data_IF_293343377900
#
_entry.id   IF_293343377900
#
_cell.length_a   1.000
_cell.length_b   1.000
_cell.length_c   1.000
_cell.angle_alpha   90.00
_cell.angle_beta   90.00
_cell.angle_gamma   90.00
#
_symmetry.space_group_name_H-M   'P 1'
#
loop_
_entity.id
_entity.type
_entity.pdbx_description
1 polymer ?
#
# COMPACT_ATOMS: atom_id res chain seq x y z
N UNK A 1 -26.38 -0.17 -6.76
CA UNK A 1 -25.01 -1.00 -7.59
C UNK A 1 -24.78 -1.77 -6.89
N UNK A 2 -24.63 -2.87 -6.96
CA UNK A 2 -23.75 -4.03 -6.14
C UNK A 2 -22.64 -4.05 -6.19
N UNK A 3 -21.56 -4.61 -5.21
CA UNK A 3 -20.28 -3.94 -5.30
C UNK A 3 -19.48 -5.25 -4.92
N UNK A 4 -18.40 -5.45 -6.12
CA UNK A 4 -17.38 -6.43 -6.21
C UNK A 4 -16.09 -5.77 -5.54
N UNK A 5 -15.62 -6.30 -4.22
CA UNK A 5 -13.73 -6.13 -3.78
C UNK A 5 -13.24 -7.49 -4.38
N UNK A 6 -12.20 -7.02 -5.16
CA UNK A 6 -11.19 -8.35 -5.24
C UNK A 6 -10.00 -7.81 -4.40
N UNK A 7 -9.93 -8.48 -3.72
CA UNK A 7 -8.63 -8.03 -3.22
C UNK A 7 -6.97 -8.80 -3.11
N UNK A 8 -6.04 -8.47 -3.35
CA UNK A 8 -4.51 -8.90 -4.13
C UNK A 8 -4.06 -9.29 -2.33
N UNK A 9 -4.35 -10.56 -2.54
CA UNK A 9 -3.47 -10.77 -1.65
C UNK A 9 -2.31 -11.32 -1.02
N UNK A 10 -1.52 -11.62 -2.15
CA UNK A 10 -0.52 -11.29 -2.14
C UNK A 10 0.76 -10.12 -2.14
N UNK A 11 -0.02 -9.36 -2.59
CA UNK A 11 0.30 -7.50 -2.39
C UNK A 11 0.44 -6.95 -1.24
N UNK A 12 -0.86 -7.29 -0.84
CA UNK A 12 -1.66 -7.32 1.03
C UNK A 12 -0.61 -7.67 1.19
N UNK A 13 -0.24 -8.55 1.46
CA UNK A 13 0.61 -9.59 2.66
C UNK A 13 2.41 -8.95 2.55
N UNK A 14 2.80 -8.61 1.63
CA UNK A 14 3.68 -7.90 1.39
C UNK A 14 4.03 -6.66 2.04
N UNK A 15 3.29 -6.06 1.03
CA UNK A 15 2.69 -4.56 1.68
C UNK A 15 2.45 -4.47 3.42
N UNK A 16 1.93 -4.91 4.19
CA UNK A 16 2.10 -5.65 5.81
C UNK A 16 3.26 -5.58 6.37
N UNK A 17 3.77 -6.18 5.38
CA UNK A 17 5.00 -6.76 5.88
C UNK A 17 6.42 -5.53 5.98
N UNK A 18 6.30 -4.79 5.04
CA UNK A 18 7.45 -3.74 4.85
C UNK A 18 6.88 -2.50 5.26
N UNK A 19 5.54 -1.99 5.75
CA UNK A 19 4.93 -1.14 6.14
C UNK A 19 4.68 -1.03 7.81
N UNK A 20 4.71 -1.98 8.57
CA UNK A 20 4.79 -2.49 9.54
C UNK A 20 6.36 -2.65 10.38
N UNK A 21 6.44 -2.51 12.22
CA UNK A 21 7.89 -2.58 12.30
C UNK A 21 7.49 -4.28 12.63
N UNK A 22 9.20 -5.01 12.22
CA UNK A 22 9.18 -6.79 12.84
C UNK A 22 8.48 -6.71 14.37
N UNK A 23 7.22 -6.99 14.25
CA UNK A 23 6.67 -7.39 15.83
C UNK A 23 6.37 -8.93 15.89
N UNK A 24 6.32 -8.86 17.10
CA UNK A 24 6.40 -10.59 17.10
C UNK A 24 5.47 -10.54 18.59
N UNK A 25 4.79 -11.72 18.89
CA UNK A 25 3.77 -11.80 19.98
C UNK A 25 4.68 -13.05 20.76
N UNK A 26 4.46 -12.88 22.45
CA UNK A 26 5.25 -13.14 23.41
C UNK A 26 5.89 -14.45 23.24
N UNK A 27 5.21 -15.35 22.40
CA UNK A 27 5.79 -16.72 22.01
C UNK A 27 7.18 -16.37 20.94
N UNK A 28 7.40 -15.10 20.83
CA UNK A 28 8.16 -15.34 19.63
C UNK A 28 8.07 -14.92 18.06
N UNK A 29 6.33 -15.27 17.93
CA UNK A 29 6.44 -15.41 16.22
C UNK A 29 6.00 -14.29 15.57
N UNK A 30 6.57 -13.94 14.74
CA UNK A 30 5.89 -12.93 13.85
C UNK A 30 5.03 -12.20 13.63
N UNK A 31 4.25 -11.45 13.83
CA UNK A 31 2.81 -10.81 13.66
C UNK A 31 2.45 -10.19 12.81
N UNK A 32 3.53 -8.81 12.42
CA UNK A 32 3.69 -7.60 11.45
C UNK A 32 2.85 -7.93 10.81
N UNK A 33 2.86 -8.58 9.66
CA UNK A 33 1.84 -8.58 8.37
C UNK A 33 0.80 -9.24 8.86
N UNK A 34 0.56 -10.27 9.91
CA UNK A 34 -0.57 -10.49 10.03
C UNK A 34 -1.86 -9.38 10.34
N UNK A 35 -1.58 -8.14 11.56
CA UNK A 35 -1.80 -7.07 11.95
C UNK A 35 -2.41 -6.64 10.76
N UNK A 36 -0.83 -5.86 9.98
CA UNK A 36 -1.49 -5.37 8.82
C UNK A 36 -2.14 -6.06 7.82
N UNK A 37 -2.66 -7.02 7.41
CA UNK A 37 -3.61 -7.78 6.75
C UNK A 37 -4.93 -7.72 7.26
N UNK A 38 -5.30 -7.82 8.22
CA UNK A 38 -6.30 -7.70 9.72
C UNK A 38 -7.05 -6.09 9.53
N UNK A 39 -6.24 -5.72 9.76
CA UNK A 39 -6.53 -4.30 9.74
C UNK A 39 -7.15 -4.09 8.14
N UNK A 40 -6.50 -3.69 7.40
CA UNK A 40 -7.12 -3.32 6.10
C UNK A 40 -8.16 -4.48 5.41
N UNK A 41 -8.21 -5.54 5.64
CA UNK A 41 -9.51 -5.92 5.85
C UNK A 41 -10.80 -5.47 6.57
N UNK A 42 -10.63 -5.33 7.74
CA UNK A 42 -11.40 -4.47 8.44
C UNK A 42 -12.06 -3.10 8.04
N UNK A 43 -11.38 -2.35 7.29
CA UNK A 43 -11.24 -1.12 6.36
C UNK A 43 -12.45 -1.90 5.35
N UNK A 44 -11.55 -2.74 4.63
CA UNK A 44 -12.72 -3.63 3.41
C UNK A 44 -13.73 -3.25 3.69
N UNK A 45 -14.04 -4.49 4.91
CA UNK A 45 -15.22 -5.35 5.35
C UNK A 45 -16.50 -4.10 5.80
N UNK A 46 -15.89 -2.99 6.21
CA UNK A 46 -16.58 -1.49 6.67
C UNK A 46 -17.02 -0.92 5.31
N UNK A 47 -16.74 -1.19 4.90
CA UNK A 47 -17.65 -0.45 3.12
C UNK A 47 -19.07 -1.50 2.60
N UNK A 48 -18.87 -2.84 3.45
CA UNK A 48 -20.00 -3.73 2.99
C UNK A 48 -20.62 -4.19 1.78
N UNK A 49 -19.10 -4.51 1.07
CA UNK A 49 -19.29 -5.31 -0.23
C UNK A 49 -20.24 -6.28 -0.67
N UNK A 50 -21.34 -6.52 -1.39
CA UNK A 50 -22.04 -7.79 -1.94
C UNK A 50 -21.57 -8.48 -2.36
N UNK A 51 -20.30 -8.64 -2.95
CA UNK A 51 -19.54 -9.78 -3.40
C UNK A 51 -17.49 -9.15 -3.04
N UNK A 52 -16.82 -10.40 -2.61
CA UNK A 52 -15.79 -10.22 -2.44
C UNK A 52 -14.61 -11.26 -2.65
N UNK A 53 -13.66 -11.67 -2.90
CA UNK A 53 -12.47 -12.33 -2.72
C UNK A 53 -11.37 -11.93 -2.42
N UNK A 54 -10.38 -13.15 -2.28
CA UNK A 54 -9.42 -12.50 -1.38
C UNK A 54 -8.58 -13.68 -2.42
N UNK A 55 -7.28 -13.14 -3.14
CA UNK A 55 -6.85 -14.00 -4.18
C UNK A 55 -5.13 -14.20 -3.67
N UNK A 56 -4.72 -15.36 -3.59
CA UNK A 56 -3.43 -15.05 -3.96
C UNK A 56 -2.83 -16.28 -4.87
N UNK A 57 -1.72 -16.62 -5.14
CA UNK A 57 -0.74 -16.96 -5.71
C UNK A 57 -0.62 -18.37 -5.48
N UNK A 58 -0.91 -19.17 -6.43
CA UNK A 58 -0.87 -20.29 -6.18
C UNK A 58 0.65 -21.11 -6.46
N UNK A 59 1.35 -22.22 -5.41
CA UNK A 59 2.37 -23.01 -5.30
C UNK A 59 2.53 -23.62 -6.55
N UNK A 60 3.88 -23.41 -7.74
CA UNK A 60 3.90 -24.11 -8.73
C UNK A 60 4.52 -23.00 -9.86
N UNK A 61 5.11 -23.38 -11.12
CA UNK A 61 4.76 -22.69 -12.46
C UNK A 61 3.74 -21.57 -12.89
N UNK A 62 3.60 -21.11 -13.34
CA UNK A 62 3.01 -20.29 -14.30
C UNK A 62 2.91 -20.14 -15.59
N UNK A 63 1.96 -19.88 -16.81
CA UNK A 63 2.09 -19.55 -17.62
C UNK A 63 3.20 -18.97 -18.33
N UNK A 64 3.81 -17.59 -17.65
CA UNK A 64 4.96 -17.10 -17.68
C UNK A 64 6.00 -17.31 -17.70
N UNK A 65 6.36 -18.29 -16.84
CA UNK A 65 7.54 -19.30 -16.35
C UNK A 65 7.76 -20.14 -17.78
N UNK A 66 6.82 -20.64 -18.59
CA UNK A 66 7.04 -21.08 -19.99
C UNK A 66 6.95 -20.13 -21.15
N UNK A 67 6.94 -19.10 -20.82
CA UNK A 67 6.88 -18.13 -22.15
C UNK A 67 8.63 -17.69 -21.87
N UNK A 68 8.81 -17.06 -20.76
CA UNK A 68 10.20 -16.70 -20.63
C UNK A 68 10.72 -17.53 -18.91
N UNK A 69 12.23 -18.30 -19.40
CA UNK A 69 12.50 -18.94 -17.65
C UNK A 69 13.02 -17.70 -17.27
N UNK A 70 13.46 -16.17 -17.62
CA UNK A 70 14.01 -15.31 -16.90
C UNK A 70 13.10 -14.38 -15.95
N UNK A 71 11.72 -14.97 -16.34
CA UNK A 71 10.67 -13.95 -15.78
C UNK A 71 10.30 -14.54 -14.49
N UNK A 72 10.84 -12.98 -13.19
CA UNK A 72 10.74 -13.41 -11.85
C UNK A 72 11.82 -14.04 -11.51
N UNK A 73 12.58 -14.20 -12.01
CA UNK A 73 14.41 -15.42 -11.62
C UNK A 73 15.12 -14.81 -10.82
N UNK A 74 14.90 -13.36 -10.81
CA UNK A 74 16.04 -12.58 -9.59
C UNK A 74 15.42 -12.51 -8.71
N UNK A 75 14.09 -12.57 -8.56
CA UNK A 75 13.37 -12.15 -7.14
C UNK A 75 13.72 -12.94 -6.20
N UNK A 76 13.73 -11.86 -4.88
CA UNK A 76 14.35 -12.76 -3.97
C UNK A 76 13.60 -13.35 -3.72
N UNK A 77 13.85 -15.06 -2.22
CA UNK A 77 12.67 -15.87 -1.65
C UNK A 77 11.88 -14.99 -0.65
N UNK A 78 10.81 -15.42 -0.67
CA UNK A 78 10.05 -14.83 0.73
C UNK A 78 10.83 -14.62 2.21
N UNK A 79 11.12 -13.77 2.41
CA UNK A 79 11.63 -13.70 3.87
C UNK A 79 10.95 -14.93 5.21
N UNK A 80 11.83 -15.54 5.38
CA UNK A 80 11.37 -16.67 6.72
C UNK A 80 10.44 -16.46 7.52
N UNK A 81 10.05 -14.78 8.55
CA UNK A 81 9.23 -14.22 9.31
C UNK A 81 8.34 -13.89 8.37
N UNK A 82 7.84 -13.18 7.07
CA UNK A 82 6.76 -13.33 6.34
C UNK A 82 6.45 -14.17 6.06
N UNK A 83 7.25 -15.63 5.24
CA UNK A 83 6.42 -16.99 5.42
C UNK A 83 5.88 -18.03 6.19
N UNK A 84 6.62 -17.41 7.57
CA UNK A 84 5.53 -18.41 8.76
C UNK A 84 3.93 -17.76 8.90
N UNK A 85 4.02 -16.13 8.59
CA UNK A 85 2.64 -15.47 8.93
C UNK A 85 1.99 -16.89 7.62
N UNK A 86 2.37 -16.85 6.31
CA UNK A 86 1.46 -16.97 5.41
C UNK A 86 0.22 -17.83 5.61
N UNK A 87 0.30 -18.91 6.40
CA UNK A 87 -0.75 -20.03 6.85
C UNK A 87 -1.24 -19.58 8.16
N UNK A 88 -0.88 -18.99 8.85
CA UNK A 88 -2.54 -18.53 9.67
C UNK A 88 -2.89 -16.87 9.11
N UNK A 89 -2.44 -16.31 8.44
CA UNK A 89 -3.03 -15.29 7.23
C UNK A 89 -4.22 -15.87 6.58
N UNK A 90 -4.01 -17.20 5.95
CA UNK A 90 -5.00 -17.59 5.72
C UNK A 90 -5.91 -18.08 6.31
N UNK A 91 -5.78 -18.72 7.51
CA UNK A 91 -7.22 -19.04 8.34
C UNK A 91 -7.73 -17.81 8.40
N UNK A 92 -7.07 -16.66 8.82
CA UNK A 92 -7.86 -15.92 9.60
C UNK A 92 -8.84 -15.54 8.21
N UNK A 93 -8.24 -15.03 7.14
CA UNK A 93 -9.13 -15.00 6.39
C UNK A 93 -10.53 -15.95 6.10
N UNK A 94 -9.66 -16.72 5.86
CA UNK A 94 -11.11 -18.18 5.55
C UNK A 94 -12.05 -18.11 6.79
N UNK A 95 -11.34 -17.97 8.13
CA UNK A 95 -12.46 -16.99 9.65
C UNK A 95 -12.97 -16.33 9.15
N UNK A 96 -12.89 -15.21 8.69
CA UNK A 96 -13.63 -14.31 8.27
C UNK A 96 -14.90 -14.71 7.03
N UNK A 97 -14.47 -15.56 6.57
CA UNK A 97 -15.91 -16.01 5.54
C UNK A 97 -15.43 -15.74 4.25
N UNK A 98 -14.16 -14.75 4.35
CA UNK A 98 -13.78 -14.29 2.83
C UNK A 98 -13.13 -15.84 2.12
N UNK A 99 -14.36 -15.68 0.47
CA UNK A 99 -14.02 -16.13 -0.64
C UNK A 99 -12.29 -16.06 -0.74
N UNK A 100 -11.57 -17.33 -0.27
CA UNK A 100 -10.25 -17.15 -0.80
C UNK A 100 -9.98 -18.03 -2.32
N UNK A 101 -9.23 -17.40 -2.86
CA UNK A 101 -9.06 -18.07 -4.33
C UNK A 101 -7.48 -18.17 -4.67
N UNK A 102 -7.63 -19.45 -5.30
CA UNK A 102 -5.64 -20.04 -5.44
C UNK A 102 -5.96 -20.78 -6.79
N UNK A 103 -5.78 -20.27 -7.44
CA UNK A 103 -5.74 -21.03 -9.15
C UNK A 103 -4.37 -21.38 -9.85
N UNK A 104 -3.61 -22.49 -9.91
CA UNK A 104 -2.57 -23.37 -10.45
C UNK A 104 -2.78 -23.01 -11.89
N UNK A 105 -1.05 -22.53 -12.36
CA UNK A 105 -1.08 -22.33 -13.82
C UNK A 105 -0.59 -21.06 -13.77
N UNK A 106 -1.46 -20.06 -13.21
CA UNK A 106 -2.00 -18.17 -13.21
C UNK A 106 -1.17 -18.02 -12.09
N UNK A 107 -1.13 -16.80 -12.52
CA UNK A 107 -0.84 -15.63 -11.11
C UNK A 107 -2.19 -14.95 -10.63
N UNK A 108 -1.77 -14.63 -9.28
CA UNK A 108 -3.08 -13.91 -8.56
C UNK A 108 -3.96 -12.86 -9.45
N UNK A 109 -3.03 -11.83 -10.30
CA UNK A 109 -3.52 -10.47 -10.94
C UNK A 109 -4.17 -11.27 -12.17
N UNK A 110 -4.26 -12.65 -12.35
CA UNK A 110 -5.15 -13.43 -14.06
C UNK A 110 -6.21 -13.63 -13.02
N UNK A 111 -6.69 -14.23 -12.32
CA UNK A 111 -7.47 -14.57 -11.75
C UNK A 111 -8.16 -13.22 -11.46
N UNK A 112 -7.66 -12.11 -10.36
CA UNK A 112 -8.57 -10.69 -10.17
C UNK A 112 -8.96 -10.46 -11.48
N UNK A 113 -7.94 -10.37 -12.82
CA UNK A 113 -8.33 -9.51 -14.17
C UNK A 113 -9.26 -10.03 -14.73
N UNK A 114 -9.44 -12.09 -14.78
CA UNK A 114 -10.62 -12.57 -15.27
C UNK A 114 -12.39 -11.80 -14.41
N UNK A 115 -12.05 -11.94 -13.05
CA UNK A 115 -13.41 -11.23 -12.28
C UNK A 115 -13.59 -10.24 -12.33
N UNK A 116 -12.83 -9.40 -12.51
CA UNK A 116 -13.29 -7.69 -12.31
C UNK A 116 -13.40 -7.19 -13.80
N UNK A 117 -13.06 -7.98 -15.11
CA UNK A 117 -13.72 -8.59 -16.39
C UNK A 117 -15.25 -8.83 -16.23
N UNK A 118 -15.48 -9.75 -15.85
CA UNK A 118 -16.68 -10.88 -15.48
C UNK A 118 -17.68 -9.77 -14.49
N UNK A 119 -17.23 -9.34 -14.05
CA UNK A 119 -18.25 -8.27 -13.05
C UNK A 119 -18.72 -7.26 -13.33
N UNK A 120 -17.14 -6.35 -14.42
CA UNK A 120 -18.16 -4.68 -14.91
C UNK A 120 -18.79 -5.12 -15.75
N UNK A 121 -18.45 -6.60 -16.79
CA UNK A 121 -19.52 -7.22 -17.89
C UNK A 121 -21.02 -7.30 -17.53
N UNK A 122 -20.87 -7.70 -16.00
CA UNK A 122 -22.23 -8.21 -15.34
C UNK A 122 -22.94 -6.94 -14.55
N UNK A 123 -22.52 -6.23 -14.69
CA UNK A 123 -22.98 -4.31 -14.22
C UNK A 123 -22.52 -4.13 -12.38
N UNK A 124 -21.78 -4.53 -12.02
CA UNK A 124 -21.29 -4.73 -11.09
C UNK A 124 -20.18 -3.63 -10.87
N UNK A 125 -19.80 -2.38 -9.39
CA UNK A 125 -19.01 -1.92 -9.15
C UNK A 125 -17.88 -2.56 -8.42
N UNK A 126 -16.82 -2.54 -9.75
CA UNK A 126 -15.71 -3.50 -9.14
C UNK A 126 -14.77 -2.63 -8.89
N UNK A 127 -14.34 -3.16 -7.68
CA UNK A 127 -12.75 -2.76 -6.92
C UNK A 127 -11.99 -3.16 -6.51
N UNK A 128 -11.01 -2.97 -7.44
CA UNK A 128 -9.49 -3.93 -6.99
C UNK A 128 -8.61 -3.59 -6.01
N UNK A 129 -8.48 -4.00 -4.98
CA UNK A 129 -7.76 -3.70 -3.72
C UNK A 129 -6.56 -3.80 -3.76
N UNK A 130 -4.99 -3.77 -4.01
CA UNK A 130 -3.91 -3.61 -4.81
C UNK A 130 -3.26 -2.31 -4.37
N UNK A 131 -2.18 -2.35 -4.42
CA UNK A 131 -1.11 -1.40 -4.97
C UNK A 131 -0.08 -2.06 -6.04
N UNK A 132 -0.14 -2.65 -6.46
CA UNK A 132 0.51 -3.04 -7.88
C UNK A 132 -0.07 -2.20 -9.01
N UNK A 133 1.01 -1.55 -9.37
CA UNK A 133 0.78 -0.83 -10.65
C UNK A 133 0.47 -1.51 -11.84
N UNK A 134 -0.07 -2.63 -12.25
CA UNK A 134 0.36 -3.37 -13.62
C UNK A 134 -1.24 -3.72 -13.63
N UNK A 135 -2.07 -3.16 -12.70
CA UNK A 135 -3.68 -3.49 -12.53
C UNK A 135 -4.16 -2.28 -13.08
N UNK A 136 -3.07 -1.18 -13.42
CA UNK A 136 -3.53 0.24 -13.93
C UNK A 136 -4.15 -0.29 -15.63
N UNK A 137 -3.87 -1.21 -15.89
CA UNK A 137 -4.05 -1.57 -17.36
C UNK A 137 -5.28 -2.35 -17.33
N UNK A 138 -6.22 -2.49 -16.04
CA UNK A 138 -7.57 -2.55 -16.19
C UNK A 138 -8.55 -2.15 -15.91
N UNK A 139 -8.36 -0.92 -15.64
CA UNK A 139 -8.61 0.54 -15.48
C UNK A 139 -9.78 1.15 -16.34
N UNK A 140 -11.26 1.31 -16.07
CA UNK A 140 -12.25 1.46 -16.94
C UNK A 140 -13.31 1.22 -16.52
N UNK A 141 -14.76 2.03 -17.25
CA UNK A 141 -16.20 1.85 -16.60
C UNK A 141 -15.97 0.77 -15.74
N UNK A 142 -16.58 1.32 -14.65
CA UNK A 142 -16.86 -0.27 -13.58
C UNK A 142 -15.99 -1.18 -13.04
N UNK A 143 -14.61 -0.65 -13.48
CA UNK A 143 -13.69 -1.10 -12.63
C UNK A 143 -12.62 0.27 -11.69
N UNK A 144 -12.13 0.31 -10.69
CA UNK A 144 -11.38 0.97 -10.05
C UNK A 144 -10.19 0.61 -8.91
N UNK A 145 -9.21 0.78 -8.75
CA UNK A 145 -8.26 0.46 -7.93
C UNK A 145 -8.31 1.33 -6.57
N UNK A 146 -7.90 0.48 -5.67
CA UNK A 146 -7.97 1.46 -4.13
C UNK A 146 -6.53 0.69 -3.34
N UNK A 147 -5.87 1.37 -3.05
CA UNK A 147 -5.19 1.20 -2.03
C UNK A 147 -5.95 1.23 -0.80
N UNK A 148 -5.57 -0.03 0.30
CA UNK A 148 -6.39 0.66 1.67
C UNK A 148 -5.41 1.08 2.56
N UNK A 149 -4.49 0.96 2.16
CA UNK A 149 -3.39 1.60 3.26
C UNK A 149 -2.92 3.08 3.02
N UNK A 150 -2.73 3.70 1.90
CA UNK A 150 -3.03 5.02 1.94
C UNK A 150 -4.18 5.72 1.31
N UNK A 151 -5.34 5.07 1.39
CA UNK A 151 -6.83 5.24 0.90
C UNK A 151 -6.68 6.13 -0.63
N UNK A 152 -5.97 6.08 -1.48
CA UNK A 152 -5.77 6.40 -2.94
C UNK A 152 -6.73 5.47 -3.63
N UNK A 153 -7.71 6.37 -4.21
CA UNK A 153 -8.61 5.86 -5.23
C UNK A 153 -8.15 5.90 -6.91
N UNK A 154 -7.67 5.03 -7.95
CA UNK A 154 -7.14 5.11 -9.22
C UNK A 154 -8.20 5.04 -10.23
N UNK A 155 -8.73 6.12 -10.54
CA UNK A 155 -9.67 5.74 -11.81
C UNK A 155 -8.73 6.21 -13.13
N UNK A 156 -9.39 6.33 -14.32
CA UNK A 156 -8.83 6.41 -15.61
C UNK A 156 -8.03 8.05 -15.25
N UNK A 157 -8.65 9.03 -14.66
CA UNK A 157 -7.86 10.68 -14.89
C UNK A 157 -6.92 10.13 -13.77
N UNK A 158 -6.57 9.44 -12.51
CA UNK A 158 -5.61 9.46 -12.18
C UNK A 158 -3.97 8.14 -12.61
N UNK A 159 -4.58 7.12 -13.61
CA UNK A 159 -4.09 6.54 -14.27
C UNK A 159 -3.21 7.78 -14.96
N UNK A 160 -4.02 8.99 -15.77
CA UNK A 160 -3.51 9.46 -16.86
C UNK A 160 -2.35 10.36 -16.12
N UNK A 161 -2.61 11.07 -15.13
CA UNK A 161 -1.82 11.79 -14.23
C UNK A 161 -0.42 11.16 -13.54
N UNK A 162 -0.85 10.04 -13.19
CA UNK A 162 0.56 9.03 -12.90
C UNK A 162 1.39 8.40 -13.63
N UNK A 163 0.84 8.42 -15.22
CA UNK A 163 1.98 7.40 -16.06
C UNK A 163 2.24 8.19 -16.67
N UNK A 164 1.07 8.91 -17.54
CA UNK A 164 1.47 10.17 -18.37
C UNK A 164 0.65 9.11 -19.80
N UNK A 165 0.25 8.28 -19.81
CA UNK A 165 -0.85 7.53 -20.16
C UNK A 165 -2.06 7.38 -19.98
N UNK A 166 -3.05 6.64 -20.87
CA UNK A 166 -4.50 5.80 -20.67
C UNK A 166 -4.44 4.38 -20.38
N UNK A 167 -5.11 3.90 -19.54
CA UNK A 167 -5.37 2.57 -18.78
C UNK A 167 -5.26 1.65 -20.33
N UNK A 168 -5.84 1.92 -21.16
CA UNK A 168 -5.70 0.76 -22.63
C UNK A 168 -4.42 1.16 -23.24
N UNK A 169 -3.13 1.89 -22.59
CA UNK A 169 -1.74 2.52 -22.94
C UNK A 169 -1.17 1.83 -21.79
N UNK A 170 -1.30 1.36 -20.96
CA UNK A 170 -0.36 0.67 -19.79
C UNK A 170 0.54 -0.53 -20.41
N UNK A 171 -0.34 -1.18 -21.06
CA UNK A 171 0.67 -2.56 -21.29
C UNK A 171 1.58 -1.91 -21.94
N UNK A 172 1.74 -1.44 -22.81
CA UNK A 172 2.87 -0.76 -24.37
C UNK A 172 3.54 -0.36 -23.27
N UNK A 173 2.99 0.44 -22.34
CA UNK A 173 3.80 1.57 -21.82
C UNK A 173 4.94 0.50 -20.64
N UNK A 174 4.44 -0.45 -20.28
CA UNK A 174 5.16 -1.38 -19.41
C UNK A 174 6.00 -2.37 -20.21
N UNK A 175 5.47 -2.71 -21.51
CA UNK A 175 6.52 -3.59 -22.34
C UNK A 175 7.55 -2.76 -22.88
N UNK A 176 7.60 -1.37 -22.26
CA UNK A 176 8.73 -0.51 -23.42
C UNK A 176 9.26 0.19 -22.32
N UNK A 177 9.21 -0.21 -21.26
CA UNK A 177 10.15 0.20 -19.53
C UNK A 177 10.36 -0.81 -19.24
N UNK A 178 10.18 -1.80 -19.25
CA UNK A 178 10.41 -3.42 -18.67
C UNK A 178 10.03 -3.06 -17.29
N UNK A 179 9.89 -4.29 -16.42
CA UNK A 179 9.50 -4.10 -14.88
C UNK A 179 10.73 -4.95 -14.88
N UNK A 180 11.81 -4.52 -13.80
CA UNK A 180 12.79 -4.89 -13.41
C UNK A 180 12.26 -5.58 -11.57
N UNK A 181 11.16 -5.69 -11.11
CA UNK A 181 10.67 -6.57 -10.12
C UNK A 181 10.14 -7.94 -10.72
N UNK A 182 9.85 -7.90 -11.57
CA UNK A 182 9.72 -9.35 -12.54
C UNK A 182 10.51 -9.84 -13.91
N UNK A 183 11.92 -8.73 -13.86
CA UNK A 183 12.73 -9.37 -14.65
C UNK A 183 12.85 -9.40 -16.12
N UNK A 184 11.63 -8.16 -16.16
CA UNK A 184 11.32 -8.36 -17.53
C UNK A 184 12.11 -6.57 -18.43
N UNK A 185 13.37 -7.21 -19.33
CA UNK A 185 13.86 -5.92 -19.80
C UNK A 185 13.11 -4.79 -20.99
N UNK A 186 12.67 -3.71 -20.10
CA UNK A 186 12.59 -3.12 -21.16
C UNK A 186 13.64 -2.30 -22.20
N UNK A 187 13.24 -1.26 -22.86
CA UNK A 187 14.42 -0.82 -23.79
C UNK A 187 15.68 0.08 -22.72
N UNK A 188 16.25 -0.27 -23.27
CA UNK A 188 17.59 0.48 -22.64
C UNK A 188 17.34 2.08 -22.64
N UNK A 189 17.62 2.51 -21.45
CA UNK A 189 17.22 4.26 -21.42
C UNK A 189 15.28 5.04 -22.16
N UNK A 190 14.93 3.83 -22.10
CA UNK A 190 13.05 3.75 -22.27
C UNK A 190 12.76 4.42 -20.37
N UNK A 191 12.98 5.51 -20.10
CA UNK A 191 11.83 6.01 -19.01
C UNK A 191 10.23 6.12 -18.66
N UNK A 192 9.52 6.60 -17.44
CA UNK A 192 8.39 6.87 -18.46
C UNK A 192 7.67 7.82 -19.01
N UNK A 193 8.94 8.97 -19.19
CA UNK A 193 8.73 9.86 -20.24
C UNK A 193 8.76 9.70 -21.56
N UNK A 194 9.75 8.79 -21.91
CA UNK A 194 9.91 8.43 -22.70
C UNK A 194 9.20 7.51 -23.72
N UNK A 195 8.57 6.88 -22.69
CA UNK A 195 7.53 5.38 -23.33
C UNK A 195 5.67 6.26 -23.67
N UNK A 196 6.31 6.89 -22.58
CA UNK A 196 4.31 7.98 -22.98
C UNK A 196 4.79 8.95 -24.25
N UNK A 197 5.98 9.46 -24.04
CA UNK A 197 6.02 10.29 -25.76
C UNK A 197 5.81 9.44 -26.91
N UNK A 198 6.42 8.24 -27.04
CA UNK A 198 6.16 7.17 -27.81
C UNK A 198 4.79 6.81 -28.22
N UNK A 199 4.20 6.85 -27.21
CA UNK A 199 3.13 6.15 -26.96
C UNK A 199 1.93 7.55 -27.85
N UNK A 200 2.31 8.40 -27.32
CA UNK A 200 1.11 10.08 -27.69
C UNK A 200 1.61 10.21 -29.02
N UNK A 201 3.04 9.85 -29.61
CA UNK A 201 2.86 10.23 -31.53
C UNK A 201 2.72 9.11 -31.70
N UNK A 202 2.84 7.60 -31.50
CA UNK A 202 2.64 6.27 -32.34
C UNK A 202 1.67 5.29 -32.12
N UNK A 203 0.32 6.28 -31.25
CA UNK A 203 -0.57 5.62 -30.80
C UNK A 203 -0.28 4.33 -29.34
N UNK A 204 0.51 3.13 -29.95
CA UNK A 204 0.51 1.97 -29.26
C UNK A 204 1.78 1.39 -29.55
N UNK A 205 2.22 0.24 -28.99
CA UNK A 205 3.22 -0.73 -29.15
C UNK A 205 3.65 -0.75 -30.43
N UNK A 206 2.89 -1.35 -31.61
CA UNK A 206 2.67 -1.45 -32.79
C UNK A 206 3.19 0.22 -33.52
N UNK A 207 2.57 0.71 -33.23
CA UNK A 207 2.99 1.77 -33.83
C UNK A 207 4.56 2.52 -33.41
N UNK A 208 4.90 2.44 -32.38
CA UNK A 208 6.21 2.54 -31.95
C UNK A 208 7.09 1.29 -32.53
N UNK A 209 6.71 0.47 -32.93
CA UNK A 209 7.69 -0.43 -33.66
C UNK A 209 7.53 -0.27 -34.97
N UNK A 210 6.70 -0.30 -35.76
CA UNK A 210 6.68 0.34 -37.35
C UNK A 210 7.28 1.66 -37.74
N UNK A 211 7.49 2.67 -36.48
CA UNK A 211 8.69 3.49 -37.12
C UNK A 211 9.94 3.44 -35.83
N UNK A 212 10.26 2.29 -35.57
CA UNK A 212 11.68 2.69 -34.60
C UNK A 212 12.62 2.68 -35.56
N UNK A 213 13.13 3.20 -36.79
CA UNK A 213 14.17 3.89 -37.52
C UNK A 213 13.44 5.04 -37.88
N UNK A 214 12.55 6.00 -37.26
CA UNK A 214 12.13 7.65 -37.00
C UNK A 214 12.98 7.94 -35.62
N UNK A 215 13.08 6.96 -34.93
CA UNK A 215 13.81 7.22 -33.66
C UNK A 215 15.52 7.39 -33.54
N UNK A 216 16.00 8.31 -33.82
CA UNK A 216 17.14 9.28 -33.61
C UNK A 216 18.17 8.98 -32.26
N UNK A 217 19.38 8.73 -32.44
CA UNK A 217 20.38 8.80 -31.19
C UNK A 217 20.64 7.65 -30.40
N UNK A 218 21.27 7.73 -29.40
CA UNK A 218 21.30 6.26 -28.71
C UNK A 218 20.20 5.69 -28.41
N UNK A 219 18.84 6.13 -27.91
CA UNK A 219 18.01 5.89 -27.02
C UNK A 219 17.12 4.85 -28.57
N UNK A 220 16.92 4.98 -29.86
CA UNK A 220 17.05 4.99 -31.43
C UNK A 220 17.50 3.48 -31.15
N UNK A 221 18.90 3.59 -30.98
CA UNK A 221 19.68 2.18 -31.43
C UNK A 221 19.19 1.32 -30.56
N UNK A 222 19.11 1.70 -29.06
CA UNK A 222 18.59 0.89 -28.35
C UNK A 222 17.08 0.04 -28.46
N UNK A 223 16.10 0.93 -28.77
CA UNK A 223 14.91 0.54 -29.49
C UNK A 223 14.89 -0.48 -30.42
N UNK A 224 15.75 -0.28 -31.39
CA UNK A 224 16.02 -1.38 -32.59
C UNK A 224 16.54 -2.51 -31.73
N UNK A 225 17.21 -2.33 -30.79
CA UNK A 225 18.15 -3.94 -30.33
C UNK A 225 16.92 -4.26 -30.01
N UNK A 226 16.02 -3.93 -28.81
CA UNK A 226 15.04 -4.16 -28.01
C UNK A 226 13.55 -5.29 -29.02
N UNK A 227 13.69 -4.73 -30.50
CA UNK A 227 12.15 -5.00 -31.23
C UNK A 227 12.10 -6.34 -31.06
N UNK A 228 12.84 -7.52 -31.28
CA UNK A 228 12.42 -8.56 -31.31
C UNK A 228 11.71 -9.23 -29.84
N UNK A 229 11.87 -8.83 -28.74
CA UNK A 229 11.29 -8.81 -27.89
C UNK A 229 10.23 -8.44 -27.03
N UNK A 230 10.09 -7.17 -27.62
CA UNK A 230 8.97 -6.14 -27.39
C UNK A 230 7.76 -6.95 -27.34
N UNK A 231 7.11 -7.68 -28.42
CA UNK A 231 6.08 -8.33 -28.29
C UNK A 231 5.87 -9.62 -27.25
N UNK A 232 7.14 -10.09 -27.07
CA UNK A 232 6.89 -11.22 -25.14
C UNK A 232 7.04 -10.32 -24.27
N UNK A 233 7.80 -8.82 -24.09
CA UNK A 233 7.53 -8.35 -23.34
C UNK A 233 5.99 -8.09 -22.58
N UNK A 234 5.28 -7.75 -24.28
CA UNK A 234 4.07 -7.12 -23.96
C UNK A 234 3.07 -8.25 -23.50
N UNK A 235 3.42 -9.26 -23.73
CA UNK A 235 2.48 -10.65 -23.13
C UNK A 235 2.73 -10.81 -21.42
N UNK A 236 4.34 -10.94 -21.44
CA UNK A 236 4.78 -11.11 -19.98
C UNK A 236 3.94 -10.14 -19.13
N UNK A 237 3.69 -8.95 -19.54
CA UNK A 237 3.12 -8.03 -18.72
C UNK A 237 1.65 -7.92 -18.77
N UNK A 238 0.75 -8.37 -19.81
CA UNK A 238 -0.61 -8.43 -19.84
C UNK A 238 -0.85 -9.30 -18.84
N UNK A 239 -2.34 -8.80 -17.96
CA UNK A 239 -2.91 -9.20 -17.21
C UNK A 239 -3.69 -9.86 -17.91
N UNK A 240 -4.00 -11.68 -17.71
CA UNK A 240 -4.85 -12.68 -18.59
C UNK A 240 -6.40 -12.53 -17.97
N UNK A 241 -7.11 -12.27 -18.60
CA UNK A 241 -8.93 -11.90 -18.35
C UNK A 241 -9.85 -13.09 -18.54
N UNK A 242 -9.25 -14.11 -19.09
CA UNK A 242 -10.17 -15.42 -19.32
C UNK A 242 -9.60 -16.63 -18.60
N UNK A 243 -9.04 -16.45 -17.53
CA UNK A 243 -9.06 -17.75 -16.44
C UNK A 243 -10.55 -18.94 -16.29
N UNK A 244 -10.02 -19.70 -16.31
CA UNK A 244 -11.35 -21.26 -16.48
C UNK A 244 -11.40 -20.85 -15.05
N UNK A 245 -12.36 -20.42 -14.82
CA UNK A 245 -12.86 -20.40 -12.86
C UNK A 245 -13.68 -21.08 -12.29
N UNK A 246 -14.14 -21.58 -11.25
CA UNK A 246 -15.12 -22.60 -10.81
C UNK A 246 -16.12 -21.78 -10.41
N UNK A 247 -15.96 -20.15 -10.21
CA UNK A 247 -17.05 -19.64 -9.24
C UNK A 247 -16.68 -17.66 -10.33
N UNK A 248 -17.84 -17.63 -10.51
CA UNK A 248 -17.98 -16.00 -11.38
C UNK A 248 -18.37 -14.79 -9.96
N UNK A 249 -18.22 -14.28 -10.65
CA UNK A 249 -18.01 -13.02 -9.68
C UNK A 249 -19.03 -12.60 -8.62
N UNK A 250 -20.81 -13.20 -8.97
CA UNK A 250 -21.58 -13.10 -8.25
C UNK A 250 -21.91 -14.34 -7.49
N UNK A 251 -21.04 -14.83 -7.46
CA UNK A 251 -21.14 -15.96 -6.32
C UNK A 251 -20.11 -16.10 -5.51
N UNK A 252 -19.38 -15.21 -4.75
CA UNK A 252 -18.46 -14.62 -4.17
C UNK A 252 -18.83 -13.74 -3.28
N UNK A 253 -20.10 -14.46 -2.69
CA UNK A 253 -20.94 -14.03 -1.12
C UNK A 253 -19.52 -14.16 -0.18
N UNK A 254 -19.67 -13.34 0.69
CA UNK A 254 -19.18 -13.82 2.17
C UNK A 254 -20.01 -14.92 2.82
N UNK A 255 -19.27 -15.52 3.61
CA UNK A 255 -20.02 -16.32 4.00
C UNK A 255 -19.86 -16.11 6.06
N UNK A 256 -20.48 -17.04 6.60
CA UNK A 256 -20.57 -16.77 8.07
C UNK A 256 -19.00 -16.35 8.65
N UNK A 257 -19.13 -15.29 10.07
CA UNK A 257 -17.44 -15.45 10.48
C UNK A 257 -17.75 -16.51 11.34
N UNK A 258 -16.07 -17.48 11.70
CA UNK A 258 -15.88 -18.50 12.27
C UNK A 258 -15.59 -17.82 14.13
N UNK A 259 -16.76 -17.54 14.38
CA UNK A 259 -16.42 -16.72 15.61
C UNK A 259 -15.19 -17.48 16.80
N UNK A 260 -15.14 -18.54 16.57
CA UNK A 260 -14.17 -19.47 17.59
C UNK A 260 -12.87 -19.00 17.33
N UNK A 261 -12.57 -19.98 15.63
CA UNK A 261 -11.50 -20.11 15.20
C UNK A 261 -10.44 -18.71 15.35
N UNK A 262 -11.13 -17.57 14.86
CA UNK A 262 -11.20 -16.33 15.03
C UNK A 262 -10.59 -15.84 16.42
N UNK A 263 -11.67 -16.10 17.25
CA UNK A 263 -10.84 -15.37 18.68
C UNK A 263 -9.71 -16.65 19.09
N UNK A 264 -9.65 -17.55 18.95
CA UNK A 264 -7.97 -18.78 19.08
C UNK A 264 -7.19 -18.15 18.27
N UNK A 265 -7.25 -17.43 16.99
CA UNK A 265 -6.07 -16.80 15.95
C UNK A 265 -5.81 -15.74 17.24
N UNK A 266 -6.49 -14.98 17.49
CA UNK A 266 -6.66 -13.24 17.63
C UNK A 266 -6.09 -13.55 18.78
N UNK A 267 -6.29 -14.54 19.93
CA UNK A 267 -5.38 -14.69 21.51
C UNK A 267 -4.07 -15.37 20.78
N UNK A 268 -4.13 -16.26 20.14
CA UNK A 268 -2.56 -16.26 20.24
C UNK A 268 -1.59 -15.07 18.89
N UNK A 269 -2.11 -14.81 18.42
CA UNK A 269 -1.34 -13.52 17.85
C UNK A 269 -1.44 -12.51 18.59
N UNK A 270 -2.17 -11.65 19.85
CA UNK A 270 -2.12 -10.92 20.86
C UNK A 270 -2.91 -9.88 20.10
N UNK A 271 -3.97 -9.62 19.35
CA UNK A 271 -4.73 -9.08 18.29
C UNK A 271 -6.02 -8.51 19.28
N UNK A 272 -5.34 -8.22 20.36
CA UNK A 272 -6.24 -7.21 20.99
C UNK A 272 -7.39 -6.52 20.75
N UNK A 273 -7.30 -5.58 19.90
CA UNK A 273 -8.54 -4.80 19.05
C UNK A 273 -9.16 -5.72 18.18
N UNK A 274 -8.63 -6.55 17.36
CA UNK A 274 -9.74 -7.58 17.13
C UNK A 274 -10.52 -8.34 17.83
N UNK A 275 -10.23 -8.71 18.92
CA UNK A 275 -10.32 -9.60 19.58
C UNK A 275 -11.63 -8.85 20.60
N UNK A 276 -11.77 -7.15 20.90
CA UNK A 276 -12.64 -6.99 21.69
C UNK A 276 -13.51 -6.15 20.77
N UNK A 277 -13.27 -6.25 19.35
CA UNK A 277 -14.57 -6.29 18.36
C UNK A 277 -15.25 -7.65 17.91
N UNK A 278 -14.63 -8.66 17.71
CA UNK A 278 -15.03 -10.06 17.80
C UNK A 278 -16.24 -10.00 19.07
N UNK A 279 -16.33 -9.71 19.72
CA UNK A 279 -16.87 -9.52 21.22
C UNK A 279 -18.23 -8.70 21.44
N UNK A 280 -17.88 -7.93 20.36
CA UNK A 280 -19.15 -7.04 20.37
C UNK A 280 -18.92 -5.68 20.88
N UNK A 281 -17.47 -5.35 21.33
CA UNK A 281 -17.49 -3.80 21.86
C UNK A 281 -17.78 -2.67 21.25
N UNK A 282 -19.12 -2.31 21.00
CA UNK A 282 -19.28 -1.73 20.18
C UNK A 282 -17.96 0.01 19.83
N UNK A 283 -17.46 -0.12 18.61
CA UNK A 283 -17.17 1.39 18.25
C UNK A 283 -16.27 2.53 19.03
N UNK A 284 -14.86 2.35 19.30
CA UNK A 284 -13.99 3.34 19.15
C UNK A 284 -13.87 3.73 17.96
N UNK A 285 -13.78 5.07 17.72
CA UNK A 285 -13.40 5.16 16.37
C UNK A 285 -11.89 5.12 15.47
N UNK A 286 -11.66 4.23 14.72
CA UNK A 286 -10.50 4.05 13.70
C UNK A 286 -9.84 5.20 13.63
N UNK A 287 -8.58 5.37 14.53
CA UNK A 287 -7.40 6.30 14.24
C UNK A 287 -7.22 5.69 12.63
N UNK A 288 -7.11 6.78 11.68
CA UNK A 288 -6.48 6.98 10.22
C UNK A 288 -4.96 6.32 10.73
N UNK A 289 -4.43 6.00 9.79
CA UNK A 289 -3.21 5.49 9.75
C UNK A 289 -2.84 7.13 8.90
N UNK A 290 -1.64 7.22 9.62
CA UNK A 290 -0.73 8.28 9.97
C UNK A 290 0.54 7.46 8.56
N UNK A 291 0.85 8.05 7.75
CA UNK A 291 2.17 7.27 7.07
C UNK A 291 3.47 7.05 7.71
N UNK A 292 3.66 6.21 8.36
CA UNK A 292 5.10 5.95 8.61
C UNK A 292 6.13 6.37 7.54
N UNK A 293 7.65 6.61 8.20
CA UNK A 293 8.43 6.62 7.53
C UNK A 293 9.59 6.57 8.41
N UNK A 294 10.15 5.24 8.45
CA UNK A 294 11.74 4.62 8.98
C UNK A 294 12.00 5.18 10.64
N UNK A 295 11.83 4.05 11.06
CA UNK A 295 12.73 3.46 12.69
C UNK A 295 14.20 3.54 12.73
N UNK A 296 14.85 2.73 13.57
CA UNK A 296 14.26 2.48 14.95
C UNK A 296 14.93 3.04 15.74
N UNK A 297 14.94 2.73 17.08
CA UNK A 297 16.20 2.83 18.40
C UNK A 297 15.42 1.49 19.52
N UNK A 298 15.85 0.93 19.86
CA UNK A 298 15.15 -0.15 21.09
C UNK A 298 15.82 0.29 22.09
N UNK A 299 14.73 0.01 23.21
CA UNK A 299 14.84 -0.18 24.56
C UNK A 299 13.06 -0.03 25.08
N UNK A 300 14.04 -1.73 26.28
CA UNK A 300 12.32 -2.30 26.59
C UNK A 300 11.10 -1.19 27.34
N UNK A 301 10.16 -2.33 26.97
CA UNK A 301 9.18 -2.61 28.48
C UNK A 301 9.10 -1.67 29.01
N UNK A 302 7.50 -0.86 29.12
CA UNK A 302 7.11 -0.36 30.20
C UNK A 302 5.48 0.31 29.98
N UNK A 303 4.41 -0.30 30.40
CA UNK A 303 2.95 -0.24 30.44
C UNK A 303 1.88 0.03 29.36
N UNK A 304 0.70 -0.52 29.44
CA UNK A 304 -0.32 -1.16 29.03
C UNK A 304 -1.27 0.35 29.72
N UNK A 305 -0.69 1.54 28.94
CA UNK A 305 -1.63 2.59 29.80
C UNK A 305 -2.02 3.31 28.23
N UNK A 306 -3.49 3.80 28.12
CA UNK A 306 -3.52 5.28 27.74
C UNK A 306 -3.12 6.23 27.73
N UNK A 307 -1.76 6.69 27.34
CA UNK A 307 -1.58 8.10 27.66
C UNK A 307 -2.17 9.24 27.27
N UNK A 308 -1.57 10.29 27.72
CA UNK A 308 -2.55 11.83 27.37
C UNK A 308 -1.60 12.38 26.39
N UNK A 309 -2.42 12.04 25.50
CA UNK A 309 -2.53 12.46 23.75
C UNK A 309 -2.71 13.84 23.39
N UNK A 310 -2.43 15.04 23.61
CA UNK A 310 -2.58 17.07 22.80
C UNK A 310 -2.47 17.26 21.94
N UNK A 311 -3.60 17.82 20.78
CA UNK A 311 -3.17 18.43 19.77
C UNK A 311 -3.15 20.00 20.18
N UNK A 312 -2.23 20.96 20.23
CA UNK A 312 -1.84 22.16 20.55
C UNK A 312 -2.32 22.99 19.40
N UNK A 313 -3.54 24.07 19.61
CA UNK A 313 -4.15 24.63 18.50
C UNK A 313 -4.43 26.34 18.88
N UNK A 314 -3.93 26.00 19.73
CA UNK A 314 -4.54 27.58 20.11
C UNK A 314 -3.33 27.84 21.28
N UNK A 315 -3.01 29.54 21.55
CA UNK A 315 -1.96 30.10 22.14
C UNK A 315 -1.52 29.73 23.32
N UNK A 316 -2.87 29.44 24.18
CA UNK A 316 -2.71 29.55 25.60
C UNK A 316 -1.99 28.60 26.12
N UNK A 317 -2.08 27.05 25.32
CA UNK A 317 -1.76 26.19 25.10
C UNK A 317 -0.29 25.78 24.21
N UNK A 318 0.18 26.38 24.01
CA UNK A 318 1.47 26.34 23.37
C UNK A 318 2.43 26.96 24.55
N UNK A 319 2.07 27.85 25.15
CA UNK A 319 2.50 29.01 26.63
C UNK A 319 2.87 27.88 27.36
N UNK A 320 2.09 27.08 27.96
CA UNK A 320 2.20 25.96 28.71
C UNK A 320 2.94 25.24 28.62
N UNK A 321 2.64 24.44 27.47
CA UNK A 321 3.72 23.58 26.99
C UNK A 321 5.11 24.10 26.59
N UNK A 322 5.84 25.49 26.51
CA UNK A 322 6.83 25.47 26.31
C UNK A 322 7.43 25.78 27.75
N UNK A 323 6.55 26.69 28.48
CA UNK A 323 7.26 26.57 29.99
C UNK A 323 7.63 25.33 30.52
N UNK A 324 6.65 24.09 30.31
CA UNK A 324 6.97 22.60 30.47
C UNK A 324 8.16 22.46 29.76
N UNK A 325 8.26 22.76 28.73
CA UNK A 325 10.09 21.73 27.58
C UNK A 325 10.51 22.80 28.41
N UNK A 326 10.84 24.45 28.90
CA UNK A 326 12.14 24.98 29.23
C UNK A 326 12.30 24.47 30.78
N UNK A 327 12.06 23.53 31.60
CA UNK A 327 12.07 23.63 32.73
C UNK A 327 12.19 22.16 33.18
N UNK A 328 12.23 20.92 31.88
CA UNK A 328 12.49 19.91 32.38
C UNK A 328 14.03 19.37 32.22
N UNK A 329 14.62 18.23 32.60
CA UNK A 329 15.45 17.86 32.37
C UNK A 329 15.74 16.92 30.96
N UNK A 330 14.76 16.45 30.47
CA UNK A 330 14.29 15.40 29.19
C UNK A 330 13.24 15.93 28.34
N UNK A 331 14.09 16.04 26.93
CA UNK A 331 12.95 16.89 26.22
C UNK A 331 12.96 15.41 25.00
N UNK A 332 12.04 14.99 24.65
CA UNK A 332 11.61 13.69 23.45
C UNK A 332 11.17 15.05 22.47
N UNK A 333 11.53 15.12 21.24
CA UNK A 333 10.95 15.76 20.07
C UNK A 333 10.50 14.86 19.01
N UNK A 334 9.96 15.21 17.94
CA UNK A 334 9.66 14.60 16.38
C UNK A 334 9.31 15.73 15.72
N UNK A 335 9.53 15.72 14.25
CA UNK A 335 9.24 16.48 13.50
C UNK A 335 8.79 15.98 12.09
N UNK A 336 7.65 16.48 12.14
CA UNK A 336 6.71 16.30 10.47
C UNK A 336 7.04 16.87 9.80
N UNK A 337 7.13 16.52 8.51
CA UNK A 337 7.83 17.66 6.89
C UNK A 337 7.18 16.94 5.82
N UNK A 338 7.39 18.34 4.93
CA UNK A 338 7.33 17.83 3.82
C UNK A 338 7.87 17.02 2.56
N UNK A 339 9.13 16.63 3.39
CA UNK A 339 9.78 15.72 2.18
C UNK A 339 11.03 15.00 3.61
N UNK A 340 11.15 13.24 3.33
CA UNK A 340 12.51 12.48 3.77
C UNK A 340 13.96 13.46 3.71
N UNK A 341 14.04 14.07 2.86
CA UNK A 341 15.54 14.71 2.17
C UNK A 341 15.20 16.35 3.34
N UNK A 342 16.62 16.53 4.52
CA UNK A 342 16.03 17.25 5.07
C UNK A 342 16.96 18.79 4.74
N UNK A 343 17.05 18.88 3.14
CA UNK A 343 17.83 19.70 2.63
C UNK A 343 16.35 20.62 2.03
N UNK A 344 15.41 19.94 1.57
CA UNK A 344 14.30 20.50 0.92
C UNK A 344 12.80 20.31 2.00
N UNK A 345 13.07 19.67 2.61
CA UNK A 345 12.07 19.53 3.90
C UNK A 345 11.52 20.97 4.66
N UNK A 346 10.50 21.23 4.48
CA UNK A 346 9.79 22.36 5.52
C UNK A 346 8.77 21.58 6.48
N UNK A 347 9.54 22.23 7.77
CA UNK A 347 8.38 21.82 9.06
C UNK A 347 6.81 22.07 8.69
N UNK A 348 6.01 21.22 8.98
CA UNK A 348 4.69 20.98 8.99
C UNK A 348 4.24 20.35 10.27
N UNK A 349 4.60 19.94 10.94
CA UNK A 349 4.46 19.96 12.81
C UNK A 349 5.41 19.66 13.75
N UNK A 350 5.15 19.35 14.96
CA UNK A 350 6.07 19.30 15.93
C UNK A 350 5.26 18.41 16.78
N UNK A 351 6.34 17.45 17.43
CA UNK A 351 6.00 16.74 18.67
C UNK A 351 6.80 16.67 19.67
N UNK A 352 6.20 16.75 21.03
CA UNK A 352 6.76 17.06 22.18
C UNK A 352 6.57 15.86 23.39
N UNK A 353 7.02 15.31 23.86
CA UNK A 353 7.16 14.52 25.46
C UNK A 353 8.64 15.02 26.48
N UNK A 354 7.90 15.23 27.41
CA UNK A 354 8.90 15.56 28.31
C UNK A 354 8.77 13.97 29.82
N UNK A 355 7.57 13.54 29.57
CA UNK A 355 7.38 12.56 30.46
C UNK A 355 6.78 11.08 29.92
N UNK A 356 7.26 10.02 30.03
CA UNK A 356 6.28 8.46 29.34
C UNK A 356 4.66 8.96 29.48
N UNK A 357 4.12 8.09 28.33
CA UNK A 357 2.65 8.41 28.36
C UNK A 357 1.97 9.61 28.28
N UNK A 358 2.57 10.56 27.49
CA UNK A 358 2.24 11.89 27.63
C UNK A 358 3.08 12.58 26.34
N UNK A 359 2.36 12.96 25.48
CA UNK A 359 2.81 13.72 24.41
C UNK A 359 1.73 14.64 23.52
N UNK A 360 2.53 16.00 23.38
CA UNK A 360 1.74 17.23 22.83
C UNK A 360 1.97 17.10 21.12
N UNK A 361 1.67 17.35 20.36
CA UNK A 361 1.44 17.75 18.68
C UNK A 361 1.16 18.98 18.45
N UNK A 362 2.03 19.73 17.77
CA UNK A 362 2.15 21.07 17.17
C UNK A 362 1.46 21.09 15.88
N UNK A 363 0.21 21.13 15.15
CA UNK A 363 0.27 21.50 13.53
C UNK A 363 0.85 22.72 13.33
N UNK A 364 1.34 22.82 12.22
CA UNK A 364 1.94 24.17 11.74
C UNK A 364 1.65 24.32 10.28
N UNK A 365 1.54 23.68 9.21
CA UNK A 365 1.31 23.96 8.03
C UNK A 365 0.71 22.52 7.48
N UNK A 366 -0.83 21.92 7.86
CA UNK A 366 -1.33 21.30 7.14
C UNK A 366 -1.98 21.95 6.66
N UNK A 367 -2.51 21.47 5.36
CA UNK A 367 -3.47 21.91 4.27
C UNK A 367 -4.41 21.48 3.24
N UNK A 368 -5.07 20.13 4.06
CA UNK A 368 -5.67 19.40 3.84
C UNK A 368 -7.08 20.00 4.43
N UNK A 369 -8.37 19.51 3.00
CA UNK A 369 -9.95 20.02 3.69
C UNK A 369 -9.86 19.53 5.07
N UNK A 370 -10.64 20.37 5.60
CA UNK A 370 -10.70 20.34 7.53
C UNK A 370 -9.47 20.77 8.77
N UNK A 371 -8.47 20.69 7.75
CA UNK A 371 -7.01 21.11 8.48
C UNK A 371 -7.62 22.28 10.13
N UNK A 372 -6.75 21.60 11.06
CA UNK A 372 -7.31 22.10 12.28
C UNK A 372 -7.18 23.77 12.25
N UNK A 373 -7.35 24.38 13.11
CA UNK A 373 -6.61 25.58 13.40
C UNK A 373 -5.31 25.44 13.87
N UNK A 374 -4.37 25.94 12.99
CA UNK A 374 -2.92 26.54 13.87
C UNK A 374 -2.02 27.57 14.07
N UNK A 375 -1.35 27.39 14.50
CA UNK A 375 -0.58 28.97 15.24
C UNK A 375 0.50 29.14 14.02
N UNK A 376 1.07 30.22 14.37
CA UNK A 376 1.74 30.99 12.70
C UNK A 376 3.26 30.33 13.51
N UNK A 377 3.90 29.18 12.20
CA UNK A 377 4.92 28.43 12.75
C UNK A 377 6.07 29.30 12.38
N UNK A 378 6.29 30.29 12.30
CA UNK A 378 7.72 31.37 12.46
C UNK A 378 7.75 31.73 13.84
N UNK A 379 6.66 32.38 13.83
CA UNK A 379 6.47 32.38 15.82
C UNK A 379 6.20 31.35 16.80
N UNK A 380 5.85 30.18 16.30
CA UNK A 380 6.53 28.70 17.31
C UNK A 380 7.62 28.25 17.35
N UNK A 381 8.66 28.41 16.38
CA UNK A 381 9.71 27.65 15.84
C UNK A 381 11.10 29.22 16.79
N UNK A 382 10.69 30.58 16.47
CA UNK A 382 10.97 31.05 17.12
C UNK A 382 10.81 31.17 18.92
N UNK A 383 9.80 30.88 19.16
CA UNK A 383 9.75 30.51 20.76
C UNK A 383 10.35 29.49 21.51
N UNK A 384 10.18 28.06 20.47
CA UNK A 384 11.24 26.94 20.41
C UNK A 384 12.50 26.95 20.22
N UNK A 385 12.99 27.92 19.90
CA UNK A 385 14.85 28.04 19.87
C UNK A 385 15.40 27.80 20.73
N UNK A 386 15.24 28.80 21.95
CA UNK A 386 16.15 28.94 23.23
C UNK A 386 16.09 27.31 23.84
N UNK A 387 14.62 26.76 24.09
CA UNK A 387 14.72 25.29 24.37
C UNK A 387 15.44 24.26 23.82
N UNK A 388 15.79 24.35 22.45
CA UNK A 388 17.01 23.48 21.75
C UNK A 388 18.45 24.27 22.12
N UNK A 389 18.69 25.93 21.94
CA UNK A 389 19.84 26.18 21.96
C UNK A 389 20.32 25.85 23.81
N UNK A 390 19.40 25.36 24.79
CA UNK A 390 19.77 25.14 25.61
C UNK A 390 20.63 24.07 26.15
N UNK A 391 21.90 23.62 26.80
CA UNK A 391 22.93 22.72 26.67
C UNK A 391 22.17 21.76 28.06
N UNK A 392 21.54 22.66 29.24
CA UNK A 392 21.25 22.37 30.46
C UNK A 392 19.84 21.26 29.99
N UNK A 393 18.85 21.60 29.01
CA UNK A 393 18.18 20.52 28.63
C UNK A 393 18.60 19.18 27.99
N UNK A 394 18.52 17.96 28.04
CA UNK A 394 19.17 17.06 27.20
C UNK A 394 18.11 16.65 26.36
N UNK A 395 17.84 16.56 25.31
CA UNK A 395 17.22 16.03 24.15
C UNK A 395 17.38 14.70 23.66
#
# INVERSE_FOLDING_TARGET
>A
MSRLVLIDGSSYFYRAFHALPPLSNSAGEPTGALFGVVNMLRSTLKEAPDYLAFVLDASGPTFRDELDPEYKANRPPMPDELRAQREPMVEIVEALGIPLLRVPGVEADDVIGTLAEAGAKAGLDVIISTSDKDFAQLVKPGITLVNTMSGSRTDRDRVIEKFGVPPERIIDFLALMGDKVDNVPGVDKCGPKTAAKWLAQYDDLDGVIAHANDVGGKIGENLRATLERLPLNRELVTIKTDVELDRGPEQLLRGERDHEKLRELFTRFEMNQALRELDGGAGGEAAKPAPTGAEPAAVANGADQAGEYRCITEQADFDALLEQLKNAALVCFDTETTSLDPLQAAVVGLSFATEPDKAAYIPLRHDHPGAPRQLDRDSVLAALKPVFEDEGIAK
#
